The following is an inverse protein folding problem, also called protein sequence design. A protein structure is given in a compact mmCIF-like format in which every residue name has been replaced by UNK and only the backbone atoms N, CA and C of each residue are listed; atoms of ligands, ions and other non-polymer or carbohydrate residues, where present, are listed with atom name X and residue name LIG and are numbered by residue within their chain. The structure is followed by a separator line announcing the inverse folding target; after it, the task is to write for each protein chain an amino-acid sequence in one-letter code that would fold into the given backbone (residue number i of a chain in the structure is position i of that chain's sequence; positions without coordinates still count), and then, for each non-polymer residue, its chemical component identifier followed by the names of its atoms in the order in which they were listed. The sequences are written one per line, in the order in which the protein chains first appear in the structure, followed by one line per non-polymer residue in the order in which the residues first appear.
data_IF_026069762379
#
_entry.id   IF_026069762379
#
_cell.length_a   1.000
_cell.length_b   1.000
_cell.length_c   1.000
_cell.angle_alpha   90.00
_cell.angle_beta   90.00
_cell.angle_gamma   90.00
#
_symmetry.space_group_name_H-M   'P 1'
#
loop_
_entity.id
_entity.type
_entity.pdbx_description
1 polymer ?
#
# COMPACT_ATOMS: atom_id res chain seq x y z
N UNK A 1 1.08 -5.89 -14.55
CA UNK A 1 0.57 -5.26 -15.34
C UNK A 1 1.09 -6.14 -17.02
N UNK A 2 0.57 -5.40 -18.07
CA UNK A 2 1.33 -5.90 -19.18
C UNK A 2 1.55 -4.40 -19.88
N UNK A 3 2.92 -4.23 -20.40
CA UNK A 3 3.23 -2.89 -21.35
C UNK A 3 2.69 -3.06 -22.60
N UNK A 4 2.12 -2.25 -22.92
CA UNK A 4 1.91 -1.58 -24.29
C UNK A 4 3.70 -1.49 -25.14
N UNK A 5 3.36 -1.76 -26.63
CA UNK A 5 4.75 -1.56 -27.23
C UNK A 5 5.04 -0.08 -27.33
N UNK A 6 4.54 0.93 -27.21
CA UNK A 6 4.88 2.49 -26.90
C UNK A 6 5.59 2.60 -25.71
N UNK A 7 5.24 1.89 -24.78
CA UNK A 7 5.45 1.95 -23.18
C UNK A 7 6.89 1.45 -23.24
N UNK A 8 7.24 -0.18 -23.95
CA UNK A 8 8.46 -0.41 -24.37
C UNK A 8 9.43 -0.02 -25.00
N UNK A 9 8.93 0.86 -25.58
CA UNK A 9 10.08 1.61 -26.30
C UNK A 9 10.57 3.06 -25.93
N UNK A 10 9.31 3.80 -25.03
CA UNK A 10 9.94 4.21 -24.07
C UNK A 10 10.92 4.12 -22.60
N UNK A 11 10.34 2.87 -22.38
CA UNK A 11 10.85 2.68 -21.22
C UNK A 11 12.61 1.70 -21.76
N UNK A 12 12.49 1.49 -22.90
CA UNK A 12 14.21 1.11 -23.43
C UNK A 12 14.85 2.26 -23.63
N UNK A 13 14.50 3.16 -23.85
CA UNK A 13 15.24 4.51 -24.63
C UNK A 13 15.22 5.42 -23.33
N UNK A 14 14.75 4.92 -22.15
CA UNK A 14 14.90 5.56 -20.90
C UNK A 14 16.17 4.81 -20.12
N UNK A 15 16.37 3.65 -20.33
CA UNK A 15 17.35 2.61 -20.03
C UNK A 15 18.70 3.15 -20.78
N UNK A 16 18.31 3.26 -22.11
CA UNK A 16 19.40 3.68 -22.91
C UNK A 16 20.55 4.86 -22.63
N UNK A 17 19.52 5.86 -21.89
CA UNK A 17 19.95 7.05 -21.61
C UNK A 17 20.60 6.78 -20.22
N UNK A 18 20.16 6.18 -19.10
CA UNK A 18 20.59 5.39 -17.52
C UNK A 18 21.86 5.00 -17.91
N UNK A 19 22.03 4.24 -18.71
CA UNK A 19 23.28 3.83 -19.03
C UNK A 19 24.29 4.46 -20.27
N UNK A 20 24.00 5.66 -20.72
CA UNK A 20 24.63 6.31 -21.45
C UNK A 20 24.00 7.67 -21.29
N UNK A 21 24.27 8.73 -20.75
CA UNK A 21 23.64 9.37 -19.84
C UNK A 21 23.97 10.61 -21.21
N UNK A 22 22.67 11.06 -21.78
CA UNK A 22 22.34 12.28 -23.12
C UNK A 22 21.55 12.84 -22.68
N UNK A 23 21.57 14.16 -23.17
CA UNK A 23 20.45 15.29 -23.16
C UNK A 23 19.28 14.57 -23.54
N UNK A 24 18.12 14.51 -23.23
CA UNK A 24 16.99 14.12 -23.54
C UNK A 24 16.13 15.41 -24.11
N UNK A 25 15.38 15.32 -25.43
CA UNK A 25 14.00 16.57 -25.74
C UNK A 25 12.83 15.87 -24.87
N UNK A 26 12.40 17.30 -24.50
CA UNK A 26 11.75 17.56 -23.73
C UNK A 26 10.21 16.88 -23.89
N UNK A 27 10.31 16.15 -25.37
CA UNK A 27 8.56 15.42 -25.47
C UNK A 27 9.33 13.92 -24.69
N UNK A 28 10.44 13.68 -24.63
CA UNK A 28 10.83 12.33 -24.27
C UNK A 28 10.91 12.43 -22.90
N UNK A 29 11.35 13.43 -22.24
CA UNK A 29 11.18 12.99 -20.54
C UNK A 29 9.44 13.37 -20.38
N UNK A 30 8.91 13.85 -20.55
CA UNK A 30 7.56 14.18 -20.44
C UNK A 30 6.86 13.04 -20.86
N UNK A 31 7.09 11.82 -21.64
CA UNK A 31 6.46 10.41 -22.08
C UNK A 31 7.30 9.54 -21.15
N UNK A 32 8.76 9.58 -20.30
CA UNK A 32 9.10 9.17 -19.14
C UNK A 32 8.24 9.16 -17.73
N UNK A 33 8.08 10.60 -17.40
CA UNK A 33 7.31 10.72 -16.60
C UNK A 33 5.64 10.11 -16.78
N UNK A 34 4.76 10.43 -17.82
CA UNK A 34 3.70 9.77 -18.16
C UNK A 34 3.65 8.26 -17.47
N UNK A 35 4.77 7.62 -18.19
CA UNK A 35 4.77 5.98 -18.10
C UNK A 35 5.48 5.79 -16.52
N UNK A 36 6.12 7.10 -15.82
CA UNK A 36 6.23 6.23 -14.26
C UNK A 36 5.01 6.50 -13.74
N UNK A 37 4.22 7.64 -14.02
CA UNK A 37 3.00 7.78 -12.91
C UNK A 37 1.71 6.55 -13.08
N UNK A 38 2.31 5.98 -14.71
CA UNK A 38 1.12 5.19 -14.89
C UNK A 38 1.71 3.81 -14.06
N UNK A 39 2.82 3.38 -14.49
CA UNK A 39 3.35 2.71 -12.86
C UNK A 39 2.90 2.47 -11.99
N UNK A 40 3.15 3.51 -11.12
CA UNK A 40 3.02 4.24 -10.14
C UNK A 40 1.36 3.88 -9.60
N UNK A 41 0.65 4.73 -10.64
CA UNK A 41 -0.77 4.32 -10.15
C UNK A 41 -1.19 2.87 -10.12
N UNK A 42 -0.73 2.12 -11.09
CA UNK A 42 -0.81 0.45 -11.39
C UNK A 42 -0.55 -0.39 -10.36
N UNK A 43 0.74 0.36 -9.30
CA UNK A 43 1.22 -0.36 -8.37
C UNK A 43 0.45 0.09 -7.32
N UNK A 44 -0.08 1.18 -7.11
CA UNK A 44 -1.00 1.71 -5.98
C UNK A 44 -2.32 0.73 -5.95
N UNK A 45 -2.88 0.84 -7.15
CA UNK A 45 -4.28 -0.06 -7.91
C UNK A 45 -3.64 -1.80 -7.14
N UNK A 46 -2.96 -2.26 -7.78
CA UNK A 46 -2.32 -3.64 -7.18
C UNK A 46 -2.19 -3.80 -5.57
N UNK A 47 -1.68 -2.69 -4.80
CA UNK A 47 -1.61 -2.66 -3.56
C UNK A 47 -3.14 -2.54 -3.14
N UNK A 48 -4.06 -2.21 -3.23
CA UNK A 48 -5.21 -1.57 -3.09
C UNK A 48 -6.15 -3.01 -3.80
N UNK A 49 -5.86 -4.18 -4.55
CA UNK A 49 -6.35 -5.25 -4.46
C UNK A 49 -6.08 -6.33 -3.75
N UNK A 50 -4.49 -6.58 -3.65
CA UNK A 50 -4.02 -6.96 -2.61
C UNK A 50 -4.50 -7.14 -1.55
N UNK A 51 -4.62 -5.89 -0.94
CA UNK A 51 -5.39 -5.89 0.64
C UNK A 51 -6.44 -6.04 0.88
N UNK A 52 -7.59 -5.80 -0.68
CA UNK A 52 -9.20 -6.50 -0.61
C UNK A 52 -8.92 -8.30 -0.32
N UNK A 53 -7.89 -8.90 -1.69
CA UNK A 53 -7.66 -10.08 -1.54
C UNK A 53 -7.35 -10.74 0.26
N UNK A 54 -6.47 -9.78 0.90
CA UNK A 54 -5.63 -10.15 2.25
C UNK A 54 -7.48 -10.29 3.22
N UNK A 55 -7.98 -9.24 3.10
CA UNK A 55 -9.33 -9.32 3.86
C UNK A 55 -10.21 -9.93 3.61
N UNK A 56 -10.41 -10.52 2.41
CA UNK A 56 -10.98 -11.90 1.83
C UNK A 56 -10.36 -13.32 2.31
N UNK A 57 -9.63 -13.01 2.60
CA UNK A 57 -8.75 -14.57 2.87
C UNK A 57 -8.34 -14.41 4.38
N UNK A 58 -8.57 -13.49 5.10
CA UNK A 58 -8.91 -13.82 6.93
C UNK A 58 -10.56 -13.95 6.82
N UNK A 59 -11.32 -13.29 6.07
CA UNK A 59 -12.81 -13.76 6.20
C UNK A 59 -13.25 -15.02 5.69
N UNK A 60 -12.50 -15.81 5.02
CA UNK A 60 -12.72 -17.05 4.05
C UNK A 60 -12.14 -17.65 5.87
N UNK A 61 -11.02 -17.57 6.33
CA UNK A 61 -10.27 -18.26 7.10
C UNK A 61 -11.50 -18.50 8.51
N UNK A 62 -11.91 -17.08 8.66
CA UNK A 62 -12.82 -17.23 9.80
C UNK A 62 -14.13 -18.17 9.68
N UNK A 63 -14.08 -18.38 8.70
CA UNK A 63 -15.74 -19.25 8.23
C UNK A 63 -15.09 -20.60 8.21
N UNK A 64 -13.61 -21.01 8.35
CA UNK A 64 -13.73 -22.52 8.05
C UNK A 64 -14.20 -23.68 9.25
N UNK A 65 -15.03 -24.84 9.11
CA UNK A 65 -14.46 -25.35 7.83
C UNK A 65 -15.83 -25.17 6.78
N UNK A 66 -16.71 -24.43 7.06
CA UNK A 66 -17.67 -23.93 6.01
C UNK A 66 -17.18 -23.44 4.63
N UNK A 67 -16.39 -22.70 4.97
CA UNK A 67 -15.14 -21.81 3.53
C UNK A 67 -14.53 -23.05 2.88
N UNK A 68 -13.78 -24.30 3.37
CA UNK A 68 -12.77 -24.46 2.75
C UNK A 68 -12.56 -24.34 1.36
N UNK A 69 -13.75 -24.61 0.54
CA UNK A 69 -12.92 -25.01 -1.13
C UNK A 69 -12.37 -23.41 -1.44
N UNK A 70 -13.20 -22.28 -1.02
CA UNK A 70 -13.06 -21.26 -1.44
C UNK A 70 -11.57 -20.39 -0.99
N UNK A 71 -11.34 -20.95 0.75
CA UNK A 71 -10.01 -20.66 0.97
C UNK A 71 -8.62 -21.28 0.39
N UNK A 72 -8.89 -22.12 0.17
CA UNK A 72 -7.66 -23.16 -0.83
C UNK A 72 -8.03 -22.61 -1.73
N UNK A 73 -8.66 -21.97 -2.89
CA UNK A 73 -8.82 -21.26 -3.66
C UNK A 73 -8.22 -20.05 -3.85
N UNK A 74 -8.54 -19.29 -2.75
CA UNK A 74 -8.12 -17.74 -2.78
C UNK A 74 -6.65 -17.76 -2.14
N UNK A 75 -6.15 -18.70 -1.48
CA UNK A 75 -4.83 -19.03 -0.88
C UNK A 75 -3.97 -19.63 -2.18
N UNK A 76 -4.37 -20.52 -3.27
CA UNK A 76 -3.51 -20.50 -4.31
C UNK A 76 -2.94 -19.04 -4.95
N UNK A 77 -4.03 -18.26 -5.48
CA UNK A 77 -4.16 -17.40 -5.99
C UNK A 77 -2.87 -16.24 -5.75
N UNK A 78 -3.58 -16.27 -4.01
CA UNK A 78 -2.29 -15.11 -3.11
C UNK A 78 -1.31 -15.76 -3.45
N UNK A 79 -0.65 -17.48 -2.97
CA UNK A 79 0.50 -17.47 -3.02
C UNK A 79 0.97 -17.26 -4.82
N UNK A 80 0.18 -17.29 -6.01
CA UNK A 80 0.79 -17.07 -7.50
C UNK A 80 0.99 -15.73 -7.38
N UNK A 81 0.34 -14.92 -6.58
CA UNK A 81 0.82 -13.24 -7.00
C UNK A 81 2.08 -12.57 -5.73
N UNK A 82 2.77 -14.08 -5.26
CA UNK A 82 3.56 -13.57 -4.08
C UNK A 82 3.51 -13.24 -2.76
N UNK A 83 2.52 -13.82 -2.25
CA UNK A 83 1.83 -13.43 -0.33
C UNK A 83 2.84 -14.86 0.22
N UNK A 84 3.01 -14.06 0.96
CA UNK A 84 3.86 -15.00 2.30
C UNK A 84 2.62 -15.24 3.30
N UNK A 85 2.78 -16.97 3.28
CA UNK A 85 1.80 -17.29 4.27
C UNK A 85 2.04 -16.88 5.82
N UNK A 86 0.50 -16.61 6.57
CA UNK A 86 1.15 -16.16 7.98
C UNK A 86 1.00 -17.43 8.25
N UNK A 87 1.12 -17.26 9.86
CA UNK A 87 1.57 -18.53 10.57
C UNK A 87 -0.49 -18.93 11.20
N UNK A 88 -1.04 -18.24 10.89
CA UNK A 88 -2.45 -18.43 10.84
C UNK A 88 -2.92 -19.27 10.03
N UNK A 89 -2.11 -19.12 8.37
CA UNK A 89 -2.37 -19.47 7.30
C UNK A 89 -2.18 -21.30 7.47
N UNK A 90 -0.85 -21.07 8.20
CA UNK A 90 -0.52 -22.76 8.52
C UNK A 90 -0.93 -23.38 9.62
N UNK A 91 -1.74 -22.75 10.27
CA UNK A 91 -2.48 -23.40 11.57
C UNK A 91 -4.03 -23.50 10.96
N UNK A 92 -4.57 -22.97 10.23
CA UNK A 92 -5.93 -23.12 9.49
C UNK A 92 -5.53 -24.53 8.45
N UNK A 93 -4.64 -24.88 7.68
CA UNK A 93 -4.20 -25.62 6.93
C UNK A 93 -3.45 -27.37 8.00
N UNK A 94 -3.25 -27.01 8.64
CA UNK A 94 -3.05 -28.05 9.71
C UNK A 94 -4.24 -28.46 10.62
N UNK A 95 -4.80 -27.47 10.76
CA UNK A 95 -6.37 -27.84 10.80
C UNK A 95 -7.61 -28.73 9.88
N UNK A 96 -7.32 -28.83 8.78
CA UNK A 96 -7.59 -29.17 7.25
C UNK A 96 -7.20 -30.46 7.38
N UNK A 97 -6.40 -31.45 8.32
CA UNK A 97 -5.99 -32.76 8.05
C UNK A 97 -6.45 -33.61 6.68
N UNK A 98 -7.82 -33.60 7.15
CA UNK A 98 -8.46 -34.53 6.33
C UNK A 98 -8.48 -34.23 4.72
N UNK A 99 -8.26 -32.92 4.50
CA UNK A 99 -7.58 -32.68 2.76
C UNK A 99 -6.37 -32.72 1.87
N UNK A 100 -6.39 -34.29 1.24
CA UNK A 100 -5.32 -34.19 0.29
C UNK A 100 -4.93 -32.63 -0.47
N UNK A 101 -5.71 -31.76 -0.80
CA UNK A 101 -5.47 -30.44 -0.90
C UNK A 101 -4.64 -29.62 -0.22
N UNK A 102 -5.32 -29.30 1.31
CA UNK A 102 -4.87 -28.83 2.02
C UNK A 102 -3.30 -29.29 2.86
N UNK A 103 -3.24 -30.82 2.57
CA UNK A 103 -2.31 -31.12 2.94
C UNK A 103 -0.98 -30.71 1.99
N UNK A 104 -1.03 -30.76 0.43
CA UNK A 104 -0.48 -30.65 -0.59
C UNK A 104 0.15 -28.80 -0.67
N UNK A 105 -0.90 -27.88 -0.11
CA UNK A 105 -0.77 -26.64 0.41
C UNK A 105 0.03 -25.84 0.96
N UNK A 106 -0.01 -26.74 2.69
CA UNK A 106 0.57 -26.74 3.71
C UNK A 106 2.22 -26.79 3.74
N UNK A 107 2.34 -27.94 2.17
CA UNK A 107 3.77 -27.96 1.97
C UNK A 107 4.49 -27.06 1.70
N UNK A 108 4.38 -26.61 0.40
CA UNK A 108 4.22 -25.66 -0.34
C UNK A 108 4.65 -23.95 0.40
N UNK A 109 3.36 -23.73 1.39
CA UNK A 109 3.38 -22.96 2.45
C UNK A 109 4.05 -22.63 3.06
N UNK A 110 4.70 -23.93 3.73
CA UNK A 110 6.18 -23.96 4.68
C UNK A 110 7.38 -23.37 3.76
N UNK A 111 7.60 -24.35 2.94
CA UNK A 111 8.86 -24.16 2.18
C UNK A 111 9.26 -22.45 1.90
N UNK A 112 7.87 -21.94 1.08
CA UNK A 112 7.79 -20.61 1.07
C UNK A 112 7.97 -19.32 2.72
N UNK A 113 7.51 -20.04 3.68
CA UNK A 113 7.42 -19.11 4.79
C UNK A 113 9.30 -19.11 5.26
N UNK A 114 9.29 -20.42 5.03
CA UNK A 114 10.87 -20.75 5.73
C UNK A 114 12.00 -19.79 4.78
N UNK A 115 11.89 -19.81 3.28
CA UNK A 115 12.43 -19.28 2.62
C UNK A 115 12.95 -17.42 2.90
N UNK A 116 11.27 -16.81 3.33
CA UNK A 116 11.18 -15.84 3.49
C UNK A 116 11.83 -15.50 5.15
N UNK A 117 11.87 -16.13 6.03
CA UNK A 117 12.69 -16.09 7.16
C UNK A 117 13.56 -15.82 7.10
N UNK A 118 14.50 -17.02 5.94
CA UNK A 118 15.84 -16.92 5.77
C UNK A 118 16.26 -15.92 5.63
N UNK A 119 15.57 -15.47 3.87
CA UNK A 119 15.83 -14.10 3.44
C UNK A 119 15.45 -13.12 4.33
N UNK A 120 14.81 -12.75 5.32
CA UNK A 120 14.89 -12.05 6.65
C UNK A 120 16.34 -11.72 7.24
N UNK A 121 16.25 -13.39 7.84
CA UNK A 121 17.76 -13.24 8.19
C UNK A 121 19.02 -12.72 7.80
N UNK A 122 19.00 -13.46 6.48
CA UNK A 122 20.11 -13.55 5.60
C UNK A 122 20.51 -11.58 5.73
N UNK A 123 18.99 -10.88 5.42
CA UNK A 123 19.12 -9.41 5.32
C UNK A 123 19.43 -8.55 6.54
N UNK A 124 19.14 -9.16 7.51
CA UNK A 124 19.77 -8.48 8.80
C UNK A 124 21.27 -8.41 8.98
N UNK A 125 21.58 -9.55 8.67
CA UNK A 125 23.22 -9.26 8.89
C UNK A 125 23.86 -8.95 8.04
N UNK A 126 23.04 -8.76 6.42
CA UNK A 126 23.84 -7.82 6.11
C UNK A 126 23.83 -6.34 6.09
N UNK A 127 22.68 -5.78 6.58
CA UNK A 127 22.32 -4.98 6.80
C UNK A 127 23.23 -4.40 8.53
N UNK A 128 23.43 -5.54 9.29
CA UNK A 128 24.16 -5.07 9.88
C UNK A 128 25.65 -4.64 10.14
N UNK A 129 26.18 -5.88 9.08
CA UNK A 129 27.56 -5.75 8.07
C UNK A 129 27.59 -4.06 7.53
N UNK A 130 26.74 -3.83 7.26
CA UNK A 130 26.70 -2.66 5.99
C UNK A 130 26.91 -1.29 7.58
N UNK A 131 25.75 -1.13 8.41
CA UNK A 131 25.78 -0.50 9.45
C UNK A 131 27.48 -0.04 10.01
N UNK A 132 28.31 -1.75 10.40
CA UNK A 132 29.24 -1.56 10.70
C UNK A 132 30.34 -0.90 9.85
N UNK A 133 30.29 -1.56 8.84
CA UNK A 133 31.30 -0.98 7.65
C UNK A 133 30.91 1.13 7.49
N UNK A 134 29.51 1.32 7.63
CA UNK A 134 29.35 2.46 7.36
C UNK A 134 30.03 3.30 8.71
N UNK A 135 29.91 2.39 10.05
CA UNK A 135 30.25 3.38 10.97
C UNK A 135 31.64 3.31 10.72
N UNK A 136 32.74 2.28 10.17
CA UNK A 136 34.02 2.20 9.92
C UNK A 136 34.74 3.39 8.88
N UNK A 137 33.88 3.85 7.68
CA UNK A 137 33.63 4.34 6.44
C UNK A 137 33.38 5.71 6.60
N UNK A 138 32.98 5.95 7.95
CA UNK A 138 32.35 7.48 7.62
C UNK A 138 33.58 8.32 8.39
N UNK A 139 33.84 9.30 7.24
CA UNK A 139 34.89 10.48 7.32
C UNK A 139 34.57 11.06 9.41
N UNK A 140 36.14 10.98 9.79
CA UNK A 140 36.21 11.73 10.87
C UNK A 140 35.21 12.82 11.24
N UNK A 141 34.52 12.98 12.12
CA UNK A 141 33.63 14.48 12.39
C UNK A 141 34.23 15.63 12.07
N UNK A 142 33.96 16.37 11.23
CA UNK A 142 33.99 17.65 10.36
C UNK A 142 34.25 18.62 11.68
N UNK A 143 35.42 18.76 12.19
CA UNK A 143 35.13 20.29 13.31
C UNK A 143 34.15 20.93 12.89
N UNK A 144 33.37 20.95 13.95
CA UNK A 144 32.08 22.21 13.79
C UNK A 144 32.90 23.20 13.36
N UNK A 145 32.61 24.07 12.41
CA UNK A 145 33.19 25.56 12.45
C UNK A 145 32.98 26.51 13.20
N UNK A 146 33.66 26.68 14.09
CA UNK A 146 33.50 27.96 15.25
C UNK A 146 33.16 29.12 14.10
N UNK A 147 31.69 29.73 14.16
CA UNK A 147 31.45 30.56 14.07
C UNK A 147 32.36 32.30 14.56
N UNK A 148 33.22 32.72 13.33
CA UNK A 148 34.38 33.30 13.69
C UNK A 148 32.90 34.66 14.23
N UNK A 149 33.37 35.31 15.57
CA UNK A 149 32.62 36.38 16.38
C UNK A 149 33.71 37.31 15.51
N UNK A 150 33.51 38.00 14.69
CA UNK A 150 33.72 39.02 14.11
C UNK A 150 33.09 39.88 12.86
N UNK A 151 32.01 40.52 12.91
CA UNK A 151 31.42 41.14 11.72
C UNK A 151 30.75 42.28 12.08
N UNK A 152 30.36 43.15 13.14
CA UNK A 152 29.60 44.23 13.00
C UNK A 152 30.22 45.68 13.32
N UNK A 153 29.81 46.31 11.98
CA UNK A 153 30.00 48.00 11.88
C UNK A 153 28.15 48.19 12.58
N UNK A 154 27.91 49.53 13.37
CA UNK A 154 27.28 50.30 13.64
C UNK A 154 26.13 50.16 15.09
N UNK A 155 26.72 50.45 16.11
CA UNK A 155 25.95 51.45 17.13
C UNK A 155 24.31 51.61 16.62
N UNK A 156 24.04 50.94 18.26
CA UNK A 156 23.58 51.80 19.45
C UNK A 156 22.76 51.03 20.46
N UNK A 157 22.07 51.40 21.92
CA UNK A 157 22.02 50.48 22.82
C UNK A 157 20.69 50.58 22.89
N UNK A 158 19.85 49.97 23.14
CA UNK A 158 18.66 49.66 24.51
C UNK A 158 18.23 48.46 25.15
N UNK A 159 18.83 48.60 26.59
CA UNK A 159 18.53 48.06 27.53
C UNK A 159 17.47 46.69 27.85
N UNK A 160 18.15 45.81 28.67
CA UNK A 160 17.44 44.14 28.60
C UNK A 160 16.79 44.33 29.49
N UNK A 161 15.31 43.30 28.17
CA UNK A 161 14.16 42.62 29.08
C UNK A 161 14.36 41.75 30.26
N UNK A 162 13.53 41.51 31.02
CA UNK A 162 13.55 40.12 31.76
C UNK A 162 12.96 38.86 31.38
N UNK A 163 13.10 37.77 31.55
CA UNK A 163 12.90 36.43 30.83
C UNK A 163 11.41 36.00 31.47
N UNK A 164 10.49 36.18 30.45
CA UNK A 164 9.06 35.57 31.00
C UNK A 164 8.75 33.85 30.62
N UNK A 165 7.96 33.50 32.10
CA UNK A 165 7.67 32.64 32.32
C UNK A 165 7.30 31.64 31.10
N UNK A 166 7.37 30.52 30.85
CA UNK A 166 6.46 29.73 29.97
C UNK A 166 4.97 29.56 30.02
N UNK A 167 3.80 29.92 29.56
CA UNK A 167 2.93 29.55 29.77
C UNK A 167 2.11 28.47 29.17
N UNK A 168 1.75 27.73 30.43
CA UNK A 168 0.82 26.62 30.47
C UNK A 168 0.09 26.23 29.18
N UNK A 169 0.00 24.79 28.29
CA UNK A 169 -1.03 24.78 26.83
C UNK A 169 -2.08 25.47 27.30
N UNK A 170 -2.95 25.69 26.62
CA UNK A 170 -4.30 25.82 26.52
C UNK A 170 -5.35 25.04 25.79
N UNK A 171 -5.67 24.02 27.00
CA UNK A 171 -6.73 22.79 26.23
C UNK A 171 -6.92 23.49 25.11
N UNK A 172 -7.66 22.38 23.95
CA UNK A 172 -8.39 22.83 23.08
C UNK A 172 -9.62 22.31 23.06
N UNK A 173 -10.76 23.42 23.06
CA UNK A 173 -12.44 23.25 23.33
C UNK A 173 -12.80 21.91 23.01
N UNK A 174 -13.55 21.33 23.76
CA UNK A 174 -14.43 20.07 22.78
C UNK A 174 -15.23 20.38 22.11
N UNK A 175 -15.36 19.72 21.03
CA UNK A 175 -16.51 20.18 20.02
C UNK A 175 -17.72 19.83 20.57
N UNK A 176 -18.78 20.90 20.89
CA UNK A 176 -20.50 20.47 20.94
C UNK A 176 -21.03 19.50 19.68
N UNK A 177 -21.78 19.20 20.65
CA UNK A 177 -22.71 17.65 19.86
C UNK A 177 -23.53 18.38 18.53
N UNK A 178 -23.90 17.73 17.92
CA UNK A 178 -24.92 18.95 16.95
C UNK A 178 -26.28 18.22 17.27
N UNK A 179 -26.92 19.57 16.87
CA UNK A 179 -28.43 18.87 17.32
C UNK A 179 -29.24 18.23 16.78
N UNK A 180 -30.39 17.61 17.47
CA UNK A 180 -31.25 16.47 16.88
C UNK A 180 -32.24 17.11 16.01
N UNK A 181 -32.59 16.35 14.71
CA UNK A 181 -33.84 16.85 14.21
C UNK A 181 -33.23 16.81 12.69
N UNK A 182 -33.62 16.05 12.19
CA UNK A 182 -34.00 15.04 10.77
C UNK A 182 -34.68 14.12 10.90
N UNK A 183 -36.23 13.98 10.67
CA UNK A 183 -36.28 12.07 10.26
C UNK A 183 -35.66 11.37 9.38
N UNK A 184 -35.28 10.46 9.74
CA UNK A 184 -35.11 9.16 8.84
C UNK A 184 -36.19 9.21 7.62
N UNK A 185 -36.04 8.79 6.77
CA UNK A 185 -36.97 8.69 5.65
C UNK A 185 -37.92 7.77 5.89
N UNK A 186 -38.72 7.10 5.70
CA UNK A 186 -39.23 5.71 6.27
C UNK A 186 -38.73 4.41 5.04
N UNK A 187 -38.32 3.44 4.92
CA UNK A 187 -38.20 2.68 3.77
C UNK A 187 -39.51 2.17 2.77
N UNK A 188 -40.41 2.89 3.05
CA UNK A 188 -41.84 2.94 1.95
C UNK A 188 -41.85 3.70 1.10
N UNK A 189 -40.61 5.16 1.08
CA UNK A 189 -40.34 6.43 0.11
C UNK A 189 -39.63 5.98 -0.29
N UNK A 190 -38.50 5.11 -0.31
CA UNK A 190 -37.12 4.74 -1.36
C UNK A 190 -37.43 3.43 -2.40
N UNK A 191 -38.46 2.78 -1.92
CA UNK A 191 -39.13 1.29 -2.94
C UNK A 191 -40.34 2.10 -3.44
N UNK A 192 -40.92 2.64 -4.42
CA UNK A 192 -42.25 2.61 -4.87
C UNK A 192 -42.54 1.41 -5.47
N UNK A 193 -43.65 0.72 -4.86
CA UNK A 193 -43.84 -0.67 -5.26
C UNK A 193 -44.31 -1.04 -7.02
N UNK A 194 -43.23 -1.69 -7.41
CA UNK A 194 -42.89 -2.18 -8.69
C UNK A 194 -44.87 -2.72 -9.52
N UNK A 195 -44.80 -1.62 -9.92
CA UNK A 195 -45.95 -2.07 -11.46
C UNK A 195 -45.70 -2.94 -12.29
N UNK A 196 -46.19 -4.00 -12.11
CA UNK A 196 -46.16 -5.06 -12.72
C UNK A 196 -46.16 -5.25 -14.54
N UNK A 197 -45.51 -5.35 -15.16
CA UNK A 197 -45.65 -5.17 -16.80
C UNK A 197 -46.47 -5.73 -17.22
N UNK A 198 -47.31 -4.74 -18.03
CA UNK A 198 -48.47 -5.33 -19.02
C UNK A 198 -48.07 -6.40 -19.52
N UNK A 199 -48.61 -7.59 -19.97
CA UNK A 199 -48.68 -8.59 -21.24
C UNK A 199 -48.67 -7.51 -22.58
N UNK A 200 -47.95 -8.52 -23.65
CA UNK A 200 -47.94 -7.27 -25.02
C UNK A 200 -49.43 -7.94 -25.43
N UNK A 201 -49.97 -7.27 -26.50
CA UNK A 201 -51.69 -7.80 -27.03
C UNK A 201 -50.57 -8.94 -28.13
N UNK A 202 -51.52 -9.84 -28.15
CA UNK A 202 -51.90 -11.34 -29.11
C UNK A 202 -51.69 -10.65 -30.75
N UNK A 203 -51.44 -10.92 -31.55
CA UNK A 203 -51.50 -10.14 -32.76
C UNK A 203 -52.03 -11.75 -33.56
N UNK A 204 -53.38 -11.57 -33.61
CA UNK A 204 -54.20 -12.65 -34.84
C UNK A 204 -53.54 -12.50 -35.91
N UNK A 205 -53.08 -13.54 -36.37
CA UNK A 205 -52.93 -14.23 -37.77
C UNK A 205 -53.98 -13.91 -38.53
N UNK A 206 -54.60 -13.04 -39.43
CA UNK A 206 -54.96 -12.98 -40.88
C UNK A 206 -54.37 -13.72 -42.07
N UNK A 207 -55.26 -14.10 -42.49
CA UNK A 207 -55.22 -14.70 -44.35
C UNK A 207 -53.79 -15.13 -44.75
#
# INVERSE_FOLDING_TARGET
MAFGTDELRVLRRALAVALHPTPLPDGDIQACLRLAESVDEAMHEAGRLRDFLLADLARYRQALPGSLTGYLELLQDALAAGYVPLPDDLAALRALRGSPAAAALLERCRIRAERSVRARLAGRVSAEAHAVHAVHAAPAPRTRLLSIPGGRAADEPRRPKEPQRPAEPREPASPKPPAPGRPMPKPSEVFPPRRRPTPPPERLAAG
#
